data_IF_252523480787
#
_entry.id   IF_252523480787
#
_cell.length_a   1.000
_cell.length_b   1.000
_cell.length_c   1.000
_cell.angle_alpha   90.00
_cell.angle_beta   90.00
_cell.angle_gamma   90.00
#
_symmetry.space_group_name_H-M   'P 1'
#
loop_
_entity.id
_entity.type
_entity.pdbx_description
1 polymer ?
#
# COMPACT_ATOMS: atom_id res chain seq x y z
N UNK A 1 5.58 9.36 -26.23
CA UNK A 1 5.40 9.05 -24.30
C UNK A 1 6.63 8.13 -23.99
N UNK A 2 6.79 8.55 -23.32
CA UNK A 2 8.37 7.94 -22.06
C UNK A 2 7.91 7.38 -21.51
N UNK A 3 8.63 6.28 -20.56
CA UNK A 3 8.14 5.50 -19.28
C UNK A 3 7.34 6.66 -18.02
N UNK A 4 7.86 7.50 -17.81
CA UNK A 4 7.14 8.57 -17.02
C UNK A 4 5.64 9.10 -17.02
N UNK A 5 5.60 9.10 -18.75
CA UNK A 5 4.36 9.32 -18.96
C UNK A 5 3.16 8.01 -18.74
N UNK A 6 3.46 6.91 -19.32
CA UNK A 6 2.76 5.82 -18.80
C UNK A 6 2.51 5.44 -17.20
N UNK A 7 3.62 5.36 -16.24
CA UNK A 7 3.64 5.31 -15.16
C UNK A 7 2.27 6.46 -14.64
N UNK A 8 2.46 8.07 -15.12
CA UNK A 8 1.09 8.75 -14.53
C UNK A 8 -0.25 8.61 -15.45
N UNK A 9 -0.25 8.23 -16.05
CA UNK A 9 -1.61 7.25 -17.03
C UNK A 9 -2.26 6.74 -16.02
N UNK A 10 -1.43 5.84 -15.61
CA UNK A 10 -1.87 4.79 -14.45
C UNK A 10 -2.24 5.33 -13.47
N UNK A 11 -1.67 6.15 -12.94
CA UNK A 11 -1.34 6.63 -11.40
C UNK A 11 -3.10 7.25 -11.84
N UNK A 12 -3.41 8.03 -12.91
CA UNK A 12 -4.47 8.44 -13.28
C UNK A 12 -5.90 8.10 -13.14
N UNK A 13 -5.47 6.94 -13.91
CA UNK A 13 -6.82 5.89 -14.36
C UNK A 13 -7.26 4.91 -12.96
N UNK A 14 -6.09 4.66 -11.93
CA UNK A 14 -6.64 4.48 -10.96
C UNK A 14 -7.31 5.68 -9.77
N UNK A 15 -7.62 6.46 -10.12
CA UNK A 15 -7.88 7.14 -9.56
C UNK A 15 -7.44 8.70 -7.91
N UNK A 16 -6.02 8.66 -8.17
CA UNK A 16 -5.03 9.01 -7.97
C UNK A 16 -4.90 10.79 -7.82
N UNK A 17 -4.87 11.34 -6.81
CA UNK A 17 -5.70 12.88 -6.80
C UNK A 17 -3.92 12.74 -6.00
N UNK A 18 -3.09 12.54 -5.16
CA UNK A 18 -1.90 13.30 -4.52
C UNK A 18 -0.62 12.47 -4.64
N UNK A 19 0.17 12.97 -5.26
CA UNK A 19 1.33 12.48 -5.71
C UNK A 19 2.67 13.00 -4.61
N UNK A 20 3.02 12.33 -3.74
CA UNK A 20 4.28 12.59 -2.82
C UNK A 20 4.91 12.27 -2.67
N UNK A 21 6.20 12.97 -2.59
CA UNK A 21 7.32 13.21 -3.32
C UNK A 21 8.52 14.03 -2.50
N UNK A 22 9.44 13.16 -2.41
CA UNK A 22 10.63 14.41 -2.04
C UNK A 22 11.54 14.02 -3.78
N UNK A 23 11.73 15.28 -4.09
CA UNK A 23 12.06 15.23 -5.81
C UNK A 23 13.39 14.75 -5.99
N UNK A 24 14.00 14.59 -6.98
CA UNK A 24 15.15 13.61 -7.45
C UNK A 24 15.03 13.24 -8.74
N UNK A 25 16.02 13.23 -9.45
CA UNK A 25 16.94 13.00 -10.83
C UNK A 25 16.33 11.75 -11.45
N UNK A 26 15.83 10.32 -10.75
CA UNK A 26 15.56 9.66 -10.85
C UNK A 26 14.13 9.12 -11.37
N UNK A 27 13.52 9.82 -10.52
CA UNK A 27 12.11 10.02 -10.87
C UNK A 27 11.20 11.23 -11.28
N UNK A 28 12.06 12.10 -12.20
CA UNK A 28 11.26 13.59 -12.42
C UNK A 28 10.40 13.26 -13.52
N UNK A 29 10.47 12.41 -14.59
CA UNK A 29 9.74 12.14 -16.13
C UNK A 29 8.40 11.61 -15.29
N UNK A 30 8.72 11.34 -13.69
CA UNK A 30 6.99 10.51 -13.36
C UNK A 30 6.25 11.80 -12.59
N UNK A 31 7.13 12.87 -11.94
CA UNK A 31 6.60 13.96 -11.49
C UNK A 31 6.11 15.09 -12.04
N UNK A 32 6.87 15.39 -13.35
CA UNK A 32 6.37 16.06 -14.98
C UNK A 32 5.39 15.94 -15.25
N UNK A 33 4.76 14.45 -15.58
CA UNK A 33 3.73 13.64 -16.37
C UNK A 33 2.65 13.65 -15.49
N UNK A 34 2.84 13.15 -13.98
CA UNK A 34 1.77 13.47 -13.07
C UNK A 34 0.78 14.55 -13.20
N UNK A 35 2.01 15.91 -12.60
CA UNK A 35 1.51 17.03 -12.67
C UNK A 35 0.43 17.63 -14.17
N UNK A 36 1.56 17.00 -15.41
CA UNK A 36 0.56 17.61 -16.78
C UNK A 36 -0.78 16.70 -16.73
N UNK A 37 -1.06 15.64 -15.80
CA UNK A 37 -2.08 15.07 -16.12
C UNK A 37 -3.33 15.37 -14.84
N UNK A 38 -3.10 16.33 -14.20
CA UNK A 38 -3.40 17.07 -13.24
C UNK A 38 -3.81 16.39 -11.86
N UNK A 39 -2.51 15.77 -11.37
CA UNK A 39 -2.28 15.05 -10.24
C UNK A 39 -2.00 16.03 -9.34
N UNK A 40 -1.64 16.23 -8.62
CA UNK A 40 -1.00 16.94 -7.62
C UNK A 40 0.00 16.80 -6.72
N UNK A 41 1.16 17.08 -6.95
CA UNK A 41 2.59 16.68 -6.32
C UNK A 41 2.39 17.60 -5.34
N UNK A 42 3.11 16.93 -4.46
CA UNK A 42 3.34 17.41 -2.89
C UNK A 42 5.00 17.22 -2.67
N UNK A 43 5.47 17.78 -3.25
CA UNK A 43 6.92 17.95 -2.34
C UNK A 43 7.00 17.63 -0.92
N UNK A 44 7.58 17.28 -0.31
CA UNK A 44 7.98 17.02 1.18
C UNK A 44 9.52 17.31 1.38
N UNK A 45 9.83 17.48 3.12
CA UNK A 45 11.05 18.07 3.22
C UNK A 45 12.03 16.06 3.83
N UNK A 46 11.38 15.20 4.05
CA UNK A 46 11.96 14.10 3.85
C UNK A 46 11.10 13.14 3.64
N UNK A 47 11.78 11.42 3.04
CA UNK A 47 10.71 11.07 2.18
C UNK A 47 9.86 9.77 2.99
N UNK A 48 10.05 9.67 4.56
CA UNK A 48 9.43 9.73 5.72
C UNK A 48 7.95 10.04 5.88
N UNK A 49 7.77 11.19 5.18
CA UNK A 49 6.69 11.88 5.63
C UNK A 49 5.68 11.84 3.84
N UNK A 50 6.47 11.71 3.09
CA UNK A 50 5.98 11.14 1.45
C UNK A 50 5.09 10.15 1.94
N UNK A 51 5.22 9.13 2.51
CA UNK A 51 4.91 7.59 2.73
C UNK A 51 3.73 7.87 3.71
N UNK A 52 4.23 8.66 5.39
CA UNK A 52 3.28 8.94 5.94
C UNK A 52 2.22 10.23 5.25
N UNK A 53 2.24 10.62 4.32
CA UNK A 53 1.01 11.50 3.81
C UNK A 53 0.37 10.68 2.96
N UNK A 54 1.14 9.45 2.20
CA UNK A 54 0.19 8.09 1.25
C UNK A 54 -0.51 7.28 2.38
N UNK A 55 -0.10 7.47 3.41
CA UNK A 55 -0.58 6.45 4.00
C UNK A 55 -1.92 6.81 4.98
N UNK A 56 -1.79 8.24 4.95
CA UNK A 56 -3.21 9.04 5.51
C UNK A 56 -4.29 9.29 4.25
N UNK A 57 -3.89 9.66 3.22
CA UNK A 57 -4.67 9.73 2.06
C UNK A 57 -5.21 8.66 1.96
N UNK A 58 -4.76 7.50 1.85
CA UNK A 58 -5.17 5.98 2.19
C UNK A 58 -6.39 5.88 2.75
N UNK A 59 -6.04 6.02 3.90
CA UNK A 59 -7.07 5.57 4.96
C UNK A 59 -8.72 7.02 5.21
N UNK A 60 -8.19 7.86 4.54
CA UNK A 60 -9.22 9.07 4.46
C UNK A 60 -9.99 8.80 3.35
N UNK A 61 -9.68 8.34 2.48
CA UNK A 61 -10.12 8.59 0.56
C UNK A 61 -10.57 7.05 0.13
N UNK A 62 -10.27 5.84 0.74
CA UNK A 62 -10.21 4.33 0.29
C UNK A 62 -10.07 4.29 -0.78
N UNK A 63 -8.73 5.35 -1.62
CA UNK A 63 -7.90 4.91 -2.70
C UNK A 63 -6.63 5.11 -2.05
N UNK A 64 -5.75 3.73 -2.65
CA UNK A 64 -3.96 3.66 -2.34
C UNK A 64 -3.84 4.93 -2.56
N UNK A 65 -2.75 5.20 -1.64
CA UNK A 65 -1.94 6.35 -1.32
C UNK A 65 -0.56 6.10 -2.09
N UNK A 66 0.12 6.75 -3.02
CA UNK A 66 1.16 7.23 -3.69
C UNK A 66 2.09 7.84 -3.40
N UNK A 67 3.41 7.49 -2.72
CA UNK A 67 4.84 7.90 -2.59
C UNK A 67 5.77 7.68 -4.08
N UNK A 68 6.67 8.48 -4.29
CA UNK A 68 7.56 8.24 -5.24
C UNK A 68 8.73 8.95 -4.82
N UNK A 69 9.60 8.36 -4.76
CA UNK A 69 11.09 8.57 -4.28
C UNK A 69 12.26 8.28 -4.91
N UNK A 70 13.15 8.99 -4.74
CA UNK A 70 14.36 9.38 -5.28
C UNK A 70 15.00 7.85 -5.19
N UNK A 71 15.91 6.94 -6.22
CA UNK A 71 16.81 5.62 -5.38
C UNK A 71 17.58 5.76 -4.36
N UNK A 72 18.23 4.76 -3.92
CA UNK A 72 19.29 4.35 -2.87
C UNK A 72 18.42 4.74 -1.33
N UNK A 73 19.45 6.45 -0.78
CA UNK A 73 18.80 6.62 0.13
C UNK A 73 17.36 7.59 0.01
N UNK A 74 16.92 7.66 -0.62
CA UNK A 74 15.97 8.23 -0.84
C UNK A 74 14.88 7.13 -0.09
N UNK A 75 14.70 5.92 -1.12
CA UNK A 75 14.09 4.66 -0.86
C UNK A 75 14.35 4.13 0.54
N UNK A 76 15.64 4.14 1.27
CA UNK A 76 16.34 3.82 2.58
C UNK A 76 15.17 4.55 3.49
N UNK A 77 15.19 6.36 3.45
CA UNK A 77 14.53 6.90 4.12
C UNK A 77 12.92 6.73 4.57
N UNK A 78 12.45 5.93 3.88
CA UNK A 78 11.30 5.31 3.98
C UNK A 78 10.97 4.01 4.76
N UNK A 79 12.03 3.30 4.84
CA UNK A 79 11.44 1.97 5.46
C UNK A 79 10.84 2.21 6.98
N UNK A 80 11.18 3.37 7.41
CA UNK A 80 10.33 3.61 9.06
C UNK A 80 9.12 3.47 8.53
N UNK A 81 8.69 4.56 7.21
CA UNK A 81 7.14 4.96 7.17
C UNK A 81 6.20 3.55 6.58
N UNK A 82 6.64 3.34 5.74
CA UNK A 82 6.23 1.77 5.20
C UNK A 82 6.03 0.66 6.19
N UNK A 83 7.07 0.28 6.68
CA UNK A 83 6.55 -0.06 8.16
C UNK A 83 5.47 0.16 8.93
N UNK A 84 5.00 1.44 9.05
CA UNK A 84 4.27 2.19 9.76
C UNK A 84 2.96 1.63 8.59
N UNK A 85 3.08 1.71 7.70
CA UNK A 85 1.70 1.65 6.23
C UNK A 85 1.79 -0.05 6.92
N UNK A 86 2.54 -0.77 6.88
CA UNK A 86 2.53 -2.21 6.72
C UNK A 86 1.23 -2.49 8.02
N UNK A 87 2.31 -1.99 8.91
CA UNK A 87 1.30 -2.70 10.61
C UNK A 87 -0.03 -1.97 10.89
N UNK A 88 -0.55 -1.06 9.85
CA UNK A 88 -1.80 -0.43 9.76
C UNK A 88 -2.50 -0.81 8.65
N UNK A 89 -1.97 -1.71 7.82
CA UNK A 89 -2.83 -2.38 6.74
C UNK A 89 -3.46 -1.51 5.66
N UNK A 90 -2.64 -0.64 5.44
CA UNK A 90 -2.60 0.85 4.52
C UNK A 90 -2.10 0.47 3.10
N UNK A 91 -3.03 0.60 2.11
CA UNK A 91 -2.66 0.23 0.81
C UNK A 91 -1.92 1.46 0.41
N UNK A 92 -0.74 1.50 0.43
CA UNK A 92 0.28 2.36 -0.15
C UNK A 92 1.10 1.93 -1.05
N UNK A 93 1.43 2.43 -2.51
CA UNK A 93 2.41 1.75 -3.28
C UNK A 93 3.41 2.86 -3.16
N UNK A 94 4.57 2.70 -2.92
CA UNK A 94 5.51 3.26 -3.13
C UNK A 94 6.75 3.33 -4.52
N UNK A 95 6.66 4.20 -5.25
CA UNK A 95 7.70 3.93 -6.30
C UNK A 95 8.91 4.37 -6.43
N UNK A 96 10.05 3.54 -6.46
CA UNK A 96 11.29 4.01 -5.80
C UNK A 96 12.15 3.92 -7.84
N UNK A 97 12.73 5.47 -7.94
CA UNK A 97 14.32 5.73 -8.75
C UNK A 97 14.68 4.32 -8.42
N UNK A 98 15.72 4.04 -9.64
CA UNK A 98 16.89 3.22 -9.70
C UNK A 98 18.06 3.68 -10.10
N UNK A 99 19.23 2.77 -10.35
CA UNK A 99 20.31 3.48 -11.05
C UNK A 99 19.94 3.14 -12.75
N UNK A 100 20.39 3.62 -13.58
CA UNK A 100 20.16 2.91 -15.03
C UNK A 100 20.42 1.63 -15.16
N UNK A 101 19.72 0.90 -15.65
CA UNK A 101 20.11 -0.64 -15.88
C UNK A 101 21.32 -1.60 -16.39
N UNK A 102 22.12 -0.61 -17.01
CA UNK A 102 23.13 -1.17 -18.02
C UNK A 102 24.69 -0.71 -16.55
N UNK A 103 24.05 0.42 -15.71
CA UNK A 103 24.90 0.72 -14.98
C UNK A 103 24.96 -0.04 -13.66
N UNK A 104 23.61 -0.38 -12.94
CA UNK A 104 23.36 -1.07 -11.95
C UNK A 104 24.66 -2.09 -11.85
N UNK A 105 25.16 -2.62 -10.42
CA UNK A 105 26.29 -3.75 -10.05
C UNK A 105 27.97 -3.12 -10.25
N UNK A 106 27.94 -1.86 -10.28
CA UNK A 106 28.78 -1.07 -10.97
C UNK A 106 29.52 0.08 -10.66
N UNK A 107 28.61 0.47 -9.26
CA UNK A 107 29.10 1.48 -8.30
C UNK A 107 28.39 2.94 -8.91
N UNK A 108 27.58 2.66 -9.51
CA UNK A 108 26.57 3.57 -10.03
C UNK A 108 26.20 4.68 -8.78
N UNK A 109 25.86 5.86 -9.56
CA UNK A 109 25.03 6.97 -8.02
C UNK A 109 23.90 6.21 -7.80
N UNK A 110 23.89 6.42 -6.42
CA UNK A 110 22.96 5.46 -5.35
C UNK A 110 21.66 4.19 -5.54
N UNK A 111 23.21 3.64 -6.71
CA UNK A 111 23.03 2.29 -7.03
C UNK A 111 23.43 0.79 -5.68
N UNK A 112 22.08 0.41 -4.97
CA UNK A 112 22.13 -0.16 -3.95
C UNK A 112 21.03 -1.34 -4.36
N UNK A 113 20.71 -2.91 -3.41
CA UNK A 113 20.15 -3.59 -3.38
C UNK A 113 18.52 -3.53 -2.70
N UNK A 114 17.70 -2.50 -3.57
CA UNK A 114 16.82 -1.91 -2.84
C UNK A 114 15.60 -2.93 -2.80
N UNK A 115 15.50 -3.68 -3.29
CA UNK A 115 14.33 -5.28 -2.68
C UNK A 115 14.82 -5.83 -1.81
N UNK A 116 16.34 -6.05 -1.97
CA UNK A 116 15.99 -6.83 -0.22
C UNK A 116 15.94 -6.31 1.16
N UNK A 117 16.28 -4.93 1.03
CA UNK A 117 15.93 -4.30 2.12
C UNK A 117 14.26 -3.85 2.39
N UNK A 118 13.00 -4.25 1.34
CA UNK A 118 11.72 -3.56 1.40
C UNK A 118 11.20 -5.13 1.52
N UNK A 119 11.64 -6.33 1.49
CA UNK A 119 11.22 -7.65 1.73
C UNK A 119 10.16 -7.89 2.73
N UNK A 120 10.71 -7.53 3.92
CA UNK A 120 9.99 -7.52 5.09
C UNK A 120 9.05 -6.91 5.89
N UNK A 121 9.35 -5.93 4.71
CA UNK A 121 8.28 -4.47 5.48
C UNK A 121 7.34 -4.04 4.45
N UNK A 122 7.08 -4.87 2.96
CA UNK A 122 6.15 -4.83 1.89
C UNK A 122 5.28 -6.17 1.86
N UNK A 123 3.67 -5.59 1.22
CA UNK A 123 3.20 -7.15 0.79
C UNK A 123 4.18 -8.10 -0.49
N UNK A 124 4.61 -6.96 -1.39
CA UNK A 124 5.05 -7.28 -2.30
C UNK A 124 6.15 -6.11 -2.65
N UNK A 125 6.66 -6.93 -3.23
CA UNK A 125 7.73 -5.88 -4.32
C UNK A 125 8.33 -6.59 -5.74
N UNK A 126 8.59 -5.31 -6.76
CA UNK A 126 9.87 -5.85 -7.90
C UNK A 126 10.41 -4.72 -8.37
N UNK A 127 11.11 -5.27 -9.35
CA UNK A 127 12.36 -4.48 -10.45
C UNK A 127 11.82 -4.09 -11.87
N UNK A 128 11.47 -3.13 -12.31
CA UNK A 128 10.91 -3.57 -13.34
C UNK A 128 12.05 -3.26 -14.99
N UNK A 129 12.23 -3.93 -15.90
CA UNK A 129 13.57 -4.29 -16.72
C UNK A 129 13.06 -3.94 -18.18
N UNK A 130 11.81 -3.25 -18.37
CA UNK A 130 11.49 -2.65 -20.10
C UNK A 130 10.65 -2.58 -19.86
N UNK A 131 10.59 -0.93 -20.94
CA UNK A 131 9.44 0.10 -20.66
C UNK A 131 8.12 -0.31 -21.09
N UNK A 132 8.04 -1.44 -21.82
CA UNK A 132 6.67 -2.18 -22.20
C UNK A 132 5.76 -2.98 -20.45
N UNK A 133 6.47 -3.03 -19.40
CA UNK A 133 6.31 -3.60 -18.23
C UNK A 133 5.70 -2.46 -17.27
N UNK A 134 6.06 -1.21 -17.63
CA UNK A 134 6.10 -0.11 -16.63
C UNK A 134 4.71 -0.25 -16.35
N UNK A 135 3.31 -0.16 -17.41
CA UNK A 135 2.16 -0.36 -16.75
C UNK A 135 1.30 -1.49 -15.98
N UNK A 136 1.91 -2.19 -16.59
CA UNK A 136 1.44 -3.77 -15.81
C UNK A 136 1.85 -3.93 -14.15
N UNK A 137 3.18 -3.37 -14.41
CA UNK A 137 3.73 -3.41 -12.70
C UNK A 137 3.15 -2.33 -11.56
N UNK A 138 2.84 -1.14 -12.05
CA UNK A 138 2.32 -0.54 -11.50
C UNK A 138 0.93 -0.93 -11.24
N UNK A 139 -0.15 -1.10 -11.83
CA UNK A 139 -1.18 -2.18 -12.00
C UNK A 139 -1.43 -2.96 -10.91
N UNK A 140 -0.38 -3.93 -11.45
CA UNK A 140 0.01 -5.07 -10.14
C UNK A 140 0.50 -4.79 -8.88
N UNK A 141 0.83 -3.63 -8.58
CA UNK A 141 0.85 -2.77 -7.18
C UNK A 141 -0.32 -2.50 -6.78
N UNK A 142 -1.31 -1.86 -7.39
CA UNK A 142 -2.26 -0.86 -6.78
C UNK A 142 -3.22 -2.16 -6.53
N UNK A 143 -3.28 -3.61 -7.56
CA UNK A 143 -4.19 -4.48 -7.13
C UNK A 143 -3.11 -5.02 -5.60
N UNK A 144 -1.91 -5.61 -5.33
CA UNK A 144 -1.40 -6.39 -4.30
C UNK A 144 -1.58 -5.41 -3.22
N UNK A 145 -1.36 -4.04 -2.83
CA UNK A 145 -1.86 -3.45 -2.04
C UNK A 145 -3.08 -2.90 -1.16
N UNK A 146 -3.75 -3.61 -2.33
CA UNK A 146 -5.34 -3.84 -1.48
C UNK A 146 -6.31 -5.40 -1.56
N UNK A 147 -5.46 -6.06 -1.97
CA UNK A 147 -5.90 -7.60 -1.87
C UNK A 147 -6.00 -8.09 -0.68
N UNK A 148 -6.89 -9.26 -0.50
CA UNK A 148 -6.86 -9.55 1.28
C UNK A 148 -6.68 -9.14 2.62
N UNK A 149 -5.58 -8.87 2.86
CA UNK A 149 -5.61 -7.88 3.86
C UNK A 149 -4.13 -6.83 3.22
N UNK A 150 -4.87 -4.97 2.79
CA UNK A 150 -4.24 -4.04 2.23
C UNK A 150 -2.59 -3.81 2.95
N UNK A 151 -1.79 -3.39 2.15
CA UNK A 151 -0.61 -3.09 3.02
C UNK A 151 -0.06 -2.28 2.05
N UNK A 152 1.35 -1.73 1.98
CA UNK A 152 2.44 -1.33 1.47
C UNK A 152 3.13 -2.30 0.64
N UNK A 153 2.90 -1.61 -0.65
CA UNK A 153 3.62 -2.03 -1.86
C UNK A 153 5.32 -1.44 -2.77
N UNK A 154 6.02 -2.22 -3.30
CA UNK A 154 7.46 -1.66 -3.89
C UNK A 154 7.52 -1.82 -4.90
N UNK A 155 7.49 -0.49 -6.10
CA UNK A 155 8.17 -0.82 -7.56
C UNK A 155 9.59 -0.13 -7.72
N UNK A 156 10.11 -0.73 -7.86
CA UNK A 156 11.29 -0.17 -8.50
C UNK A 156 11.97 0.01 -9.84
N UNK A 157 11.88 1.55 -10.18
CA UNK A 157 12.13 1.69 -11.71
C UNK A 157 13.31 2.51 -12.17
N UNK A 158 14.47 1.79 -12.52
CA UNK A 158 15.35 2.34 -13.15
C UNK A 158 15.00 3.50 -14.23
N UNK A 159 15.63 4.56 -13.95
CA UNK A 159 15.82 5.71 -14.33
C UNK A 159 15.74 5.74 -16.05
N UNK A 160 16.29 4.84 -16.60
CA UNK A 160 16.40 4.73 -18.41
C UNK A 160 15.03 4.14 -18.95
N UNK A 161 14.70 3.57 -17.90
CA UNK A 161 12.86 3.28 -18.19
C UNK A 161 12.06 4.63 -18.54
N UNK A 162 12.12 5.24 -17.82
CA UNK A 162 11.47 6.62 -17.49
C UNK A 162 11.61 7.78 -18.62
N UNK A 163 12.72 7.67 -19.17
CA UNK A 163 13.03 8.98 -20.06
C UNK A 163 12.80 7.99 -21.31
N UNK A 164 12.29 9.39 -22.15
CA UNK A 164 12.27 9.12 -23.79
C UNK A 164 13.70 8.35 -24.31
N UNK A 165 13.39 7.48 -25.78
CA UNK A 165 14.73 6.49 -26.02
C UNK A 165 15.97 7.22 -26.35
N UNK A 166 15.44 8.66 -27.42
CA UNK A 166 16.56 9.25 -27.60
C UNK A 166 17.43 9.60 -26.79
N UNK A 167 16.87 9.93 -25.80
CA UNK A 167 17.61 10.95 -24.16
C UNK A 167 18.62 9.66 -23.72
N UNK A 168 17.96 8.13 -23.79
CA UNK A 168 18.70 7.31 -23.22
C UNK A 168 19.79 6.71 -24.02
N UNK A 169 19.10 7.10 -25.18
CA UNK A 169 20.72 6.65 -26.42
C UNK A 169 21.87 7.60 -26.14
N UNK A 170 21.07 8.89 -25.77
CA UNK A 170 22.63 9.90 -25.60
C UNK A 170 23.63 9.86 -24.66
N UNK A 171 22.47 9.45 -23.31
CA UNK A 171 22.86 9.02 -21.96
C UNK A 171 24.18 7.79 -22.08
N UNK A 172 23.82 6.75 -22.85
CA UNK A 172 24.62 5.80 -23.01
C UNK A 172 25.72 5.87 -24.80
N UNK A 173 26.07 6.93 -24.88
CA UNK A 173 27.16 8.10 -25.90
C UNK A 173 26.45 6.92 -27.12
N UNK A 174 25.75 6.65 -27.36
CA UNK A 174 25.29 6.25 -28.78
C UNK A 174 24.86 7.08 -30.45
N UNK A 175 24.55 8.21 -29.62
CA UNK A 175 24.82 9.35 -30.66
C UNK A 175 26.02 10.17 -31.07
N UNK A 176 27.23 9.49 -30.33
CA UNK A 176 28.93 9.90 -30.69
C UNK A 176 29.27 9.31 -31.85
N UNK A 177 30.09 9.91 -32.46
CA UNK A 177 30.77 9.13 -33.47
C UNK A 177 31.79 7.76 -32.54
N UNK A 178 31.37 7.00 -32.96
CA UNK A 178 31.65 5.13 -32.61
C UNK A 178 33.25 5.61 -32.10
N UNK A 179 33.52 4.59 -31.09
CA UNK A 179 34.60 4.66 -31.07
C UNK A 179 35.89 3.47 -31.88
N UNK A 180 37.02 4.60 -32.31
CA UNK A 180 38.25 3.80 -33.19
C UNK A 180 38.60 2.55 -32.42
N UNK A 181 38.13 2.10 -31.07
CA UNK A 181 38.66 0.95 -30.91
C UNK A 181 38.37 -0.36 -30.86
N UNK A 182 38.45 -1.63 -30.82
CA UNK A 182 37.47 -2.32 -31.02
C UNK A 182 36.95 -3.29 -29.85
N UNK A 183 37.41 -3.02 -28.79
CA UNK A 183 37.09 -2.95 -27.42
C UNK A 183 35.37 -2.20 -27.30
N UNK A 184 35.64 -0.76 -27.44
CA UNK A 184 34.67 0.36 -27.99
C UNK A 184 33.52 -0.03 -28.74
N UNK A 185 33.81 -0.39 -30.33
CA UNK A 185 32.52 -1.25 -30.62
C UNK A 185 32.20 -2.38 -30.17
N UNK A 186 32.91 -2.90 -29.16
CA UNK A 186 32.21 -4.12 -28.75
C UNK A 186 31.18 -3.39 -27.83
N UNK A 187 31.20 -2.47 -26.63
CA UNK A 187 30.66 -1.79 -25.74
C UNK A 187 29.54 -1.39 -26.55
N UNK A 188 29.62 -0.71 -27.86
CA UNK A 188 28.99 0.30 -27.99
C UNK A 188 27.30 -0.84 -28.72
N UNK A 189 28.46 -1.64 -29.59
CA UNK A 189 26.82 -2.94 -29.79
C UNK A 189 25.98 -3.54 -28.74
N UNK A 190 27.01 -3.56 -27.69
CA UNK A 190 26.22 -4.05 -26.60
C UNK A 190 24.93 -3.18 -26.17
N UNK A 191 26.15 -2.12 -25.77
CA UNK A 191 24.73 -0.98 -25.16
C UNK A 191 23.37 -0.64 -25.59
N UNK A 192 23.88 -0.86 -27.46
CA UNK A 192 22.31 -0.45 -28.84
C UNK A 192 21.76 -1.73 -28.38
N UNK A 193 22.14 -2.70 -28.35
CA UNK A 193 21.28 -4.07 -27.94
C UNK A 193 20.62 -3.82 -27.02
N UNK A 194 21.36 -3.28 -25.87
CA UNK A 194 20.48 -3.02 -24.09
C UNK A 194 19.26 -2.30 -24.44
N UNK A 195 19.64 -0.99 -25.02
CA UNK A 195 18.76 -0.38 -25.24
C UNK A 195 17.45 -0.37 -26.31
N UNK A 196 18.06 -0.90 -27.20
CA UNK A 196 16.82 -2.07 -28.43
C UNK A 196 16.13 -2.73 -27.35
N UNK A 197 16.55 -3.34 -26.25
CA UNK A 197 15.86 -4.27 -25.59
C UNK A 197 14.71 -3.67 -24.78
N UNK A 198 15.27 -2.41 -23.78
CA UNK A 198 14.75 -2.27 -22.66
C UNK A 198 13.49 -1.28 -23.31
N UNK A 199 13.52 -0.90 -24.68
CA UNK A 199 12.58 -0.25 -25.61
C UNK A 199 11.63 -1.07 -26.93
N UNK A 200 11.84 -2.75 -26.91
CA UNK A 200 11.29 -3.37 -27.61
C UNK A 200 9.92 -3.36 -26.94
N UNK A 201 8.68 -3.43 -28.08
CA UNK A 201 7.29 -3.69 -28.01
C UNK A 201 6.73 -2.61 -26.76
N UNK A 202 7.31 -1.39 -26.44
CA UNK A 202 6.30 -0.71 -26.00
C UNK A 202 5.17 0.08 -26.17
N UNK A 203 5.36 0.09 -27.70
CA UNK A 203 3.48 0.44 -27.79
C UNK A 203 2.59 -0.31 -27.87
N UNK A 204 3.26 -1.63 -27.26
CA UNK A 204 1.94 -2.57 -26.79
C UNK A 204 1.80 -2.32 -25.02
N UNK A 205 2.08 -1.81 -24.64
CA UNK A 205 2.07 -1.18 -23.03
C UNK A 205 0.56 -0.38 -23.22
N UNK A 206 -0.48 -0.83 -22.84
CA UNK A 206 -1.54 -0.12 -22.87
C UNK A 206 -2.18 0.04 -21.05
N UNK A 207 -2.49 1.37 -20.86
CA UNK A 207 -3.35 1.35 -19.40
C UNK A 207 -4.47 1.28 -19.13
N UNK A 208 -4.93 0.39 -18.32
CA UNK A 208 -5.75 -0.37 -17.80
C UNK A 208 -7.14 0.52 -16.61
N UNK A 209 -8.16 -0.02 -17.04
CA UNK A 209 -8.93 0.67 -16.41
C UNK A 209 -8.80 1.01 -14.45
N UNK A 210 -9.17 1.25 -13.46
CA UNK A 210 -9.32 1.24 -12.53
C UNK A 210 -9.98 0.37 -11.97
N UNK A 211 -8.95 -0.06 -11.12
CA UNK A 211 -9.41 -1.51 -10.32
C UNK A 211 -10.03 -1.52 -9.31
N UNK A 212 -10.85 -2.15 -9.38
CA UNK A 212 -12.13 -2.40 -8.21
C UNK A 212 -11.69 -3.73 -7.47
N UNK A 213 -11.02 -3.86 -6.24
CA UNK A 213 -10.56 -5.31 -5.60
C UNK A 213 -11.50 -5.10 -4.24
N UNK A 214 -12.45 -6.28 -4.30
CA UNK A 214 -13.27 -6.10 -3.73
C UNK A 214 -12.69 -7.79 -2.11
N UNK A 215 -13.32 -6.97 -1.01
CA UNK A 215 -12.48 -8.03 -0.25
C UNK A 215 -12.82 -9.27 -0.31
N UNK A 216 -12.27 -10.48 0.28
CA UNK A 216 -12.67 -11.73 0.46
C UNK A 216 -14.08 -11.91 0.70
N UNK A 217 -14.99 -12.58 0.43
CA UNK A 217 -17.03 -12.69 1.54
C UNK A 217 -16.62 -13.82 2.16
N UNK A 218 -17.13 -13.65 3.54
CA UNK A 218 -16.93 -14.13 4.84
C UNK A 218 -17.62 -15.29 4.38
N UNK A 219 -17.28 -16.62 5.17
CA UNK A 219 -18.19 -17.68 5.49
C UNK A 219 -19.43 -17.59 5.97
N UNK A 220 -20.54 -18.05 5.17
CA UNK A 220 -21.69 -17.78 6.08
C UNK A 220 -22.12 -18.56 7.16
N UNK A 221 -21.62 -19.94 6.91
CA UNK A 221 -21.66 -21.14 8.03
C UNK A 221 -21.65 -20.38 9.10
N UNK A 222 -20.06 -19.53 9.34
CA UNK A 222 -19.85 -18.94 10.60
C UNK A 222 -20.28 -17.49 10.67
N UNK A 223 -20.79 -16.47 9.98
CA UNK A 223 -21.96 -15.63 10.28
C UNK A 223 -23.01 -15.94 10.79
N UNK A 224 -23.57 -17.53 10.45
CA UNK A 224 -25.03 -18.10 10.67
C UNK A 224 -24.94 -18.21 12.50
N UNK A 225 -23.29 -18.63 12.29
CA UNK A 225 -22.82 -19.60 14.03
C UNK A 225 -22.75 -18.26 14.74
N UNK A 226 -22.20 -16.99 14.05
CA UNK A 226 -21.48 -15.73 15.09
C UNK A 226 -23.23 -15.02 15.65
N UNK A 227 -24.39 -15.26 14.68
CA UNK A 227 -25.71 -14.47 14.78
C UNK A 227 -26.58 -15.18 16.12
N UNK A 228 -26.62 -16.80 15.93
CA UNK A 228 -27.15 -17.02 17.13
C UNK A 228 -26.26 -17.30 18.21
N UNK A 229 -25.09 -16.86 18.45
CA UNK A 229 -24.31 -17.31 19.54
C UNK A 229 -25.01 -15.74 20.73
N UNK A 230 -24.42 -14.53 18.90
CA UNK A 230 -25.02 -13.50 19.38
C UNK A 230 -26.42 -12.62 20.28
N UNK A 231 -27.17 -13.60 19.73
CA UNK A 231 -28.57 -13.78 19.82
C UNK A 231 -28.84 -14.37 21.56
N UNK A 232 -28.24 -15.42 21.62
CA UNK A 232 -28.07 -15.90 23.18
C UNK A 232 -27.74 -15.28 24.24
N UNK A 233 -26.39 -14.34 23.26
CA UNK A 233 -25.51 -13.54 24.33
C UNK A 233 -27.06 -12.20 25.56
N UNK A 234 -26.51 -12.59 27.03
CA UNK A 234 -27.48 -12.18 27.52
C UNK A 234 -26.10 -10.37 28.24
N UNK A 235 -25.40 -10.75 28.00
CA UNK A 235 -24.06 -9.09 28.17
C UNK A 235 -23.18 -9.30 26.75
N UNK A 236 -23.58 -9.11 25.63
CA UNK A 236 -22.56 -8.82 25.03
C UNK A 236 -21.71 -7.69 25.06
N UNK A 237 -20.84 -7.48 24.83
CA UNK A 237 -20.25 -6.05 24.24
C UNK A 237 -19.06 -6.31 22.97
N UNK A 238 -19.45 -5.42 22.49
CA UNK A 238 -18.63 -5.48 21.38
C UNK A 238 -17.30 -4.61 20.57
N UNK A 239 -16.26 -4.82 20.25
CA UNK A 239 -14.79 -3.81 19.92
C UNK A 239 -14.66 -3.33 18.74
N UNK A 240 -14.51 -2.29 18.13
CA UNK A 240 -14.66 -1.69 16.74
C UNK A 240 -13.06 -1.04 16.72
N UNK A 241 -12.51 -1.57 15.51
CA UNK A 241 -11.08 -1.26 15.58
C UNK A 241 -10.81 -0.92 14.10
N UNK A 242 -9.26 0.02 14.03
CA UNK A 242 -9.18 0.37 12.44
C UNK A 242 -9.26 -0.58 11.40
N UNK A 243 -9.37 -1.60 11.85
CA UNK A 243 -9.59 -2.44 10.45
C UNK A 243 -10.95 -2.75 9.87
N UNK A 244 -11.95 -2.27 10.69
CA UNK A 244 -12.88 -2.40 9.91
C UNK A 244 -13.48 -1.18 9.45
N UNK A 245 -12.98 0.02 9.38
CA UNK A 245 -13.51 0.95 8.90
C UNK A 245 -12.33 1.63 7.71
N UNK A 246 -11.69 0.31 6.91
CA UNK A 246 -10.40 0.89 6.16
C UNK A 246 -11.19 1.01 4.77
N UNK A 247 -12.67 0.67 4.39
CA UNK A 247 -13.11 1.17 3.55
C UNK A 247 -14.02 2.45 3.71
N UNK A 248 -13.30 3.44 4.11
CA UNK A 248 -13.89 4.87 3.92
C UNK A 248 -14.92 5.49 3.49
N UNK A 249 -14.91 5.03 2.12
CA UNK A 249 -15.84 5.40 1.69
C UNK A 249 -17.29 5.29 1.55
N UNK A 250 -17.41 3.63 2.59
CA UNK A 250 -18.76 3.15 3.02
C UNK A 250 -18.34 2.95 4.16
N UNK A 251 -18.05 3.56 4.88
CA UNK A 251 -17.92 3.60 6.35
C UNK A 251 -19.08 3.86 7.20
N UNK A 252 -19.76 4.81 6.53
CA UNK A 252 -21.43 4.74 7.14
C UNK A 252 -21.77 3.15 7.41
N UNK A 253 -21.66 2.38 6.44
CA UNK A 253 -22.42 0.97 6.66
C UNK A 253 -22.36 -0.18 7.97
N UNK A 254 -20.85 0.43 8.07
CA UNK A 254 -20.03 -0.24 9.64
C UNK A 254 -21.10 0.48 10.79
N UNK A 255 -21.14 2.27 10.66
CA UNK A 255 -21.97 2.18 11.37
C UNK A 255 -23.26 1.89 12.04
N UNK A 256 -24.28 1.78 10.22
CA UNK A 256 -25.60 1.27 10.13
C UNK A 256 -25.67 -0.16 11.21
N UNK A 257 -24.74 -0.72 11.04
CA UNK A 257 -24.61 -2.05 11.18
C UNK A 257 -24.51 -2.32 12.23
N UNK A 258 -23.42 -1.87 13.34
CA UNK A 258 -23.34 -1.13 14.99
C UNK A 258 -24.27 -1.05 15.61
N UNK A 259 -25.19 0.10 14.47
CA UNK A 259 -26.35 0.45 15.73
C UNK A 259 -27.69 -0.88 15.45
N UNK A 260 -27.65 -1.48 14.53
CA UNK A 260 -28.47 -2.28 14.22
C UNK A 260 -28.29 -3.53 15.20
N UNK A 261 -27.22 -3.73 15.49
CA UNK A 261 -26.62 -5.04 16.47
C UNK A 261 -27.22 -4.91 17.90
N UNK A 262 -27.49 -3.35 17.63
CA UNK A 262 -27.83 -2.75 19.47
C UNK A 262 -26.64 -3.39 20.74
N UNK A 263 -25.62 -3.59 20.08
CA UNK A 263 -24.69 -4.35 21.27
C UNK A 263 -23.81 -3.37 21.68
N UNK A 264 -23.69 -3.08 23.16
CA UNK A 264 -22.82 -1.79 23.93
C UNK A 264 -21.29 -2.40 23.28
N UNK A 265 -20.94 -1.20 22.62
CA UNK A 265 -19.44 -0.83 21.76
C UNK A 265 -18.66 0.12 22.69
N UNK A 266 -16.98 -0.57 22.05
CA UNK A 266 -15.81 0.51 22.48
C UNK A 266 -15.43 0.68 20.80
N UNK A 267 -15.31 1.74 20.68
CA UNK A 267 -14.50 2.05 19.84
C UNK A 267 -12.62 2.50 20.16
N UNK A 268 -12.24 2.12 19.07
CA UNK A 268 -10.86 2.20 18.95
C UNK A 268 -9.99 2.33 17.91
N UNK A 269 -9.14 3.25 18.14
CA UNK A 269 -7.73 3.18 16.97
C UNK A 269 -8.45 4.24 15.67
N UNK A 270 -8.58 4.55 14.61
CA UNK A 270 -9.24 4.89 13.71
C UNK A 270 -10.99 4.76 13.88
N UNK A 271 -11.47 4.26 14.22
CA UNK A 271 -12.68 3.75 14.55
C UNK A 271 -13.31 4.85 15.61
N UNK A 272 -12.84 5.50 16.24
CA UNK A 272 -12.92 6.31 16.89
C UNK A 272 -13.99 7.97 16.36
N UNK A 273 -15.48 7.85 16.49
CA UNK A 273 -15.80 8.90 16.02
C UNK A 273 -16.86 8.04 15.44
N UNK A 274 -17.10 7.13 14.67
CA UNK A 274 -17.85 5.82 13.81
C UNK A 274 -19.32 6.30 14.12
N UNK A 275 -19.60 6.65 15.52
CA UNK A 275 -21.09 6.66 15.87
C UNK A 275 -21.36 8.21 16.55
N UNK A 276 -20.84 9.17 16.37
CA UNK A 276 -20.67 10.47 16.78
C UNK A 276 -20.15 10.86 18.07
N UNK A 277 -20.91 11.63 18.73
CA UNK A 277 -20.40 12.15 20.22
C UNK A 277 -21.12 11.27 21.24
N UNK A 278 -22.57 11.47 20.94
CA UNK A 278 -23.50 10.85 22.31
C UNK A 278 -24.35 9.44 21.83
N UNK A 279 -24.19 8.90 21.30
CA UNK A 279 -24.55 7.45 20.44
C UNK A 279 -24.96 6.55 22.14
N UNK A 280 -25.64 5.97 22.14
CA UNK A 280 -26.34 5.68 23.61
C UNK A 280 -25.60 4.12 23.65
N UNK A 281 -25.21 3.45 22.80
CA UNK A 281 -24.43 2.65 22.62
C UNK A 281 -23.07 2.22 23.05
N UNK A 282 -22.29 3.35 22.33
CA UNK A 282 -21.30 4.21 22.48
C UNK A 282 -20.26 4.10 24.43
N UNK A 283 -20.26 3.13 24.75
CA UNK A 283 -18.95 2.99 25.91
C UNK A 283 -17.88 3.53 25.77
N UNK A 284 -17.54 4.46 26.94
CA UNK A 284 -16.19 4.84 26.94
C UNK A 284 -15.09 4.68 27.96
N UNK A 285 -15.44 4.23 29.05
CA UNK A 285 -14.86 4.37 30.44
C UNK A 285 -14.95 2.30 30.37
N UNK A 286 -14.33 2.00 31.54
CA UNK A 286 -14.56 0.39 32.26
C UNK A 286 -14.80 -0.30 31.24
N UNK A 287 -13.70 -0.04 29.95
CA UNK A 287 -13.57 -1.41 29.02
C UNK A 287 -12.73 -2.34 29.68
N UNK A 288 -11.58 -2.48 30.73
CA UNK A 288 -11.63 -3.88 31.20
C UNK A 288 -12.53 -4.59 31.84
N UNK A 289 -13.37 -3.44 32.77
CA UNK A 289 -14.55 -4.07 33.65
C UNK A 289 -15.77 -4.69 33.17
N UNK A 290 -16.42 -4.33 31.55
CA UNK A 290 -17.06 -4.77 30.82
C UNK A 290 -16.69 -6.06 29.62
N UNK A 291 -15.49 -6.41 29.64
CA UNK A 291 -14.88 -7.43 29.09
C UNK A 291 -14.67 -8.52 30.35
N UNK A 292 -14.47 -8.07 31.54
CA UNK A 292 -14.77 -8.99 32.42
C UNK A 292 -16.14 -9.74 32.39
N UNK A 293 -17.05 -8.65 32.80
CA UNK A 293 -18.24 -9.49 33.03
C UNK A 293 -19.26 -9.80 31.89
N UNK A 294 -18.22 -9.78 30.45
CA UNK A 294 -19.28 -9.46 29.13
C UNK A 294 -19.30 -11.64 28.95
N UNK A 295 -20.47 -12.04 28.67
CA UNK A 295 -20.31 -13.89 28.41
C UNK A 295 -20.68 -13.93 26.95
N UNK A 296 -20.60 -12.90 26.29
CA UNK A 296 -19.81 -12.48 24.72
C UNK A 296 -19.26 -11.27 24.21
N UNK A 297 -18.28 -11.55 23.80
CA UNK A 297 -17.51 -10.55 23.32
C UNK A 297 -17.05 -10.25 21.70
N UNK A 298 -17.70 -9.71 20.94
CA UNK A 298 -17.85 -9.52 19.23
C UNK A 298 -16.27 -8.55 19.14
N UNK A 299 -15.32 -8.81 18.60
CA UNK A 299 -14.60 -8.14 17.63
C UNK A 299 -14.33 -7.91 16.62
N UNK A 300 -14.62 -6.61 15.69
CA UNK A 300 -14.81 -6.59 14.19
C UNK A 300 -13.13 -5.38 14.10
N UNK A 301 -12.56 -5.98 13.73
CA UNK A 301 -11.25 -5.65 13.17
C UNK A 301 -9.89 -4.81 14.27
N UNK A 302 -9.80 -5.58 15.60
CA UNK A 302 -9.40 -5.51 16.71
C UNK A 302 -8.39 -7.11 16.72
N UNK A 303 -7.41 -6.80 16.77
CA UNK A 303 -5.77 -7.95 17.33
C UNK A 303 -6.17 -8.23 18.69
N UNK A 304 -6.19 -9.63 19.35
CA UNK A 304 -5.99 -9.66 20.60
C UNK A 304 -4.65 -9.72 20.95
N UNK A 305 -4.19 -8.62 21.21
CA UNK A 305 -2.93 -8.09 21.34
C UNK A 305 -2.88 -7.36 23.06
N UNK A 306 -1.49 -6.48 23.12
CA UNK A 306 -1.79 -6.18 24.45
C UNK A 306 -2.23 -5.52 24.94
N UNK A 307 -3.17 -4.53 23.86
CA UNK A 307 -4.14 -3.67 24.88
C UNK A 307 -5.08 -4.35 24.84
N UNK A 308 -5.46 -6.01 24.57
CA UNK A 308 -6.78 -6.72 24.88
C UNK A 308 -5.75 -7.51 26.17
N UNK A 309 -4.76 -7.18 26.71
CA UNK A 309 -4.28 -8.07 27.80
C UNK A 309 -4.00 -9.48 27.01
N UNK A 310 -3.76 -9.74 26.14
CA UNK A 310 -3.47 -11.11 25.12
C UNK A 310 -4.86 -11.53 25.56
N UNK A 311 -6.35 -11.18 25.53
CA UNK A 311 -7.16 -11.98 25.60
C UNK A 311 -7.86 -12.26 27.29
N UNK A 312 -6.77 -12.43 28.08
CA UNK A 312 -6.55 -12.70 29.52
C UNK A 312 -7.60 -11.81 30.38
N UNK A 313 -8.45 -10.95 30.04
CA UNK A 313 -9.30 -10.22 30.51
C UNK A 313 -10.29 -10.54 30.27
N UNK A 314 -10.89 -11.40 28.99
CA UNK A 314 -12.04 -12.26 28.89
C UNK A 314 -12.74 -13.41 29.89
N UNK A 315 -13.64 -13.36 30.06
CA UNK A 315 -14.09 -14.46 31.22
C UNK A 315 -14.16 -15.40 30.77
N UNK A 316 -13.40 -15.97 31.51
CA UNK A 316 -13.28 -17.85 30.90
C UNK A 316 -14.13 -18.90 29.95
N UNK A 317 -15.43 -18.67 30.17
CA UNK A 317 -16.24 -19.38 29.52
C UNK A 317 -16.98 -18.08 28.75
N UNK A 318 -16.76 -17.02 28.43
CA UNK A 318 -17.59 -15.98 27.33
C UNK A 318 -17.17 -16.38 25.69
N UNK A 319 -18.15 -16.50 25.16
CA UNK A 319 -17.83 -16.87 23.78
C UNK A 319 -17.56 -15.42 22.77
N UNK A 320 -16.52 -16.02 22.25
CA UNK A 320 -15.87 -14.86 21.35
C UNK A 320 -15.47 -14.95 19.93
N UNK A 321 -16.02 -13.73 19.61
CA UNK A 321 -16.14 -13.91 17.86
C UNK A 321 -15.67 -12.91 17.21
N UNK A 322 -14.52 -13.29 16.23
CA UNK A 322 -13.64 -11.97 15.93
C UNK A 322 -14.12 -12.08 14.31
N UNK A 323 -14.31 -11.08 13.51
CA UNK A 323 -14.48 -10.69 12.07
C UNK A 323 -13.03 -9.55 11.82
N UNK A 324 -11.82 -9.98 11.05
CA UNK A 324 -10.67 -9.76 10.58
C UNK A 324 -10.36 -9.91 9.65
N UNK A 325 -9.49 -9.38 8.30
CA UNK A 325 -9.13 -9.46 7.16
C UNK A 325 -8.09 -10.11 7.04
N UNK A 326 -7.15 -10.04 7.80
CA UNK A 326 -6.03 -10.94 8.39
C UNK A 326 -6.07 -12.26 9.27
N UNK A 327 -5.72 -13.58 8.49
CA UNK A 327 -5.57 -14.55 9.49
C UNK A 327 -5.08 -14.34 10.40
N UNK A 328 -4.03 -13.89 10.38
CA UNK A 328 -2.84 -13.60 11.87
C UNK A 328 -3.56 -13.05 12.85
N UNK A 329 -3.69 -11.74 12.33
CA UNK A 329 -4.66 -10.99 13.68
C UNK A 329 -6.09 -11.63 13.99
N UNK A 330 -6.59 -12.28 13.34
CA UNK A 330 -7.94 -13.08 13.59
C UNK A 330 -7.29 -14.39 14.62
N UNK A 331 -6.35 -14.62 14.64
CA UNK A 331 -6.03 -16.03 15.28
C UNK A 331 -5.35 -15.38 16.77
N UNK A 332 -4.71 -14.39 16.32
CA UNK A 332 -3.10 -13.67 17.44
C UNK A 332 -3.74 -13.91 18.75
N UNK A 333 -2.80 -14.86 19.88
CA UNK A 333 -3.11 -14.88 20.85
C UNK A 333 -4.36 -16.06 21.89
N UNK A 334 -5.24 -15.69 20.66
CA UNK A 334 -6.66 -16.50 21.18
C UNK A 334 -7.82 -17.02 19.86
N UNK A 335 -8.06 -17.89 19.72
CA UNK A 335 -8.63 -18.02 18.62
C UNK A 335 -10.27 -18.06 19.54
N UNK A 336 -11.11 -17.78 18.20
CA UNK A 336 -12.51 -17.34 18.17
C UNK A 336 -13.05 -19.32 17.90
#
# INVERSE_FOLDING_TARGET
MHGGDTVADVLKAQGVAFVFTLTGGHIAPILVAAKARGLRVVDVRHEANAVFAADAVARLTGTPGVAVVTAGPGVTNTITAVKNAQMAQSPVVLLGGAAATALQGRGALQDIDQLSLFQSVVKWSTSVRKVRDLAPAVEEAFQRSQEETPGPVFVEMPVDLLYDEATVRQWYGLASQGSRSLSGRIVQKYLDLHVNRLFADKEKSTVGPKLIVAPPPPDQGLVSKAATKLHAAQRPVMLVGSQAVLDAPHVARVADAVARLGVPVYLSGMARGLLGVDHPLQLRHQRRQALRAADLVLLAGVPVDFRLDYGRQFRRRAVYIAANRSKDDLTRNRKP
#
